data_IF_102399043339
#
_entry.id   IF_102399043339
#
_cell.length_a   1.000
_cell.length_b   1.000
_cell.length_c   1.000
_cell.angle_alpha   90.00
_cell.angle_beta   90.00
_cell.angle_gamma   90.00
#
_symmetry.space_group_name_H-M   'P 1'
#
loop_
_entity.id
_entity.type
_entity.pdbx_description
1 polymer ?
#
# COMPACT_ATOMS: atom_id res chain seq x y z
N UNK A 1 14.03 5.53 -21.65
CA UNK A 1 13.63 4.61 -21.10
C UNK A 1 14.24 3.08 -22.00
N UNK A 2 14.87 2.32 -20.67
CA UNK A 2 15.31 0.67 -20.63
C UNK A 2 13.68 -0.18 -20.90
N UNK A 3 13.22 -0.69 -21.71
CA UNK A 3 12.36 -1.65 -21.43
C UNK A 3 12.53 -2.83 -21.57
N UNK A 4 12.33 -3.83 -20.60
CA UNK A 4 12.63 -5.52 -20.41
C UNK A 4 11.33 -6.07 -20.52
N UNK A 5 11.44 -7.78 -21.25
CA UNK A 5 10.12 -8.23 -21.13
C UNK A 5 10.42 -9.06 -20.39
N UNK A 6 8.97 -8.83 -19.84
CA UNK A 6 8.48 -9.88 -18.18
C UNK A 6 7.35 -10.74 -19.06
N UNK A 7 7.96 -11.88 -18.57
CA UNK A 7 6.82 -13.41 -19.03
C UNK A 7 5.90 -14.08 -17.51
N UNK A 8 4.85 -13.75 -17.11
CA UNK A 8 4.67 -14.29 -16.07
C UNK A 8 3.29 -15.41 -16.51
N UNK A 9 2.68 -16.40 -15.43
CA UNK A 9 2.18 -17.46 -15.46
C UNK A 9 0.63 -17.07 -15.15
N UNK A 10 -0.70 -16.49 -16.14
CA UNK A 10 -1.97 -16.16 -15.51
C UNK A 10 -2.76 -16.94 -15.49
N UNK A 11 -4.12 -16.96 -15.30
CA UNK A 11 -5.21 -17.90 -15.33
C UNK A 11 -5.34 -17.32 -16.41
N UNK A 12 -6.11 -18.57 -17.47
CA UNK A 12 -6.17 -17.83 -18.88
C UNK A 12 -7.55 -17.36 -19.01
N UNK A 13 -8.33 -17.13 -17.69
CA UNK A 13 -9.63 -16.47 -17.67
C UNK A 13 -9.39 -15.01 -16.91
N UNK A 14 -8.23 -14.43 -16.16
CA UNK A 14 -7.45 -13.54 -16.00
C UNK A 14 -7.25 -12.85 -17.43
N UNK A 15 -6.14 -13.59 -18.24
CA UNK A 15 -5.73 -13.04 -19.23
C UNK A 15 -6.53 -12.70 -20.43
N UNK A 16 -7.54 -13.03 -20.42
CA UNK A 16 -9.02 -12.44 -20.75
C UNK A 16 -9.32 -10.94 -20.78
N UNK A 17 -9.86 -11.23 -19.18
CA UNK A 17 -10.29 -10.25 -18.80
C UNK A 17 -9.56 -8.68 -18.81
N UNK A 18 -8.12 -9.38 -18.50
CA UNK A 18 -7.13 -7.65 -18.74
C UNK A 18 -7.20 -7.56 -20.35
N UNK A 19 -6.76 -8.01 -21.17
CA UNK A 19 -7.39 -7.68 -22.48
C UNK A 19 -8.47 -6.97 -22.66
N UNK A 20 -9.87 -7.59 -22.45
CA UNK A 20 -11.05 -6.44 -22.82
C UNK A 20 -11.09 -5.41 -22.15
N UNK A 21 -10.76 -5.64 -20.82
CA UNK A 21 -10.45 -4.15 -19.77
C UNK A 21 -9.70 -3.12 -20.92
N UNK A 22 -8.13 -3.18 -21.04
CA UNK A 22 -7.64 -2.86 -22.19
C UNK A 22 -8.24 -2.45 -23.06
N UNK A 23 -9.06 -3.33 -23.64
CA UNK A 23 -9.39 -2.62 -24.94
C UNK A 23 -10.91 -1.22 -24.64
N UNK A 24 -11.43 -2.17 -23.40
CA UNK A 24 -13.02 -0.80 -23.47
C UNK A 24 -12.14 0.31 -23.10
N UNK A 25 -11.54 0.18 -21.94
CA UNK A 25 -10.32 1.95 -21.53
C UNK A 25 -9.36 2.67 -22.54
N UNK A 26 -9.27 1.79 -24.34
CA UNK A 26 -8.23 2.29 -24.84
C UNK A 26 -6.73 2.72 -24.75
N UNK A 27 -6.48 1.46 -23.65
CA UNK A 27 -5.22 1.21 -23.26
C UNK A 27 -4.97 0.14 -23.72
N UNK A 28 -3.58 0.02 -23.58
CA UNK A 28 -2.59 -1.69 -23.71
C UNK A 28 -2.26 -2.43 -22.56
N UNK A 29 -2.38 -3.34 -22.64
CA UNK A 29 -1.96 -4.18 -21.47
C UNK A 29 -1.05 -4.11 -20.46
N UNK A 30 0.30 -3.63 -21.30
CA UNK A 30 1.23 -2.63 -21.00
C UNK A 30 1.31 -1.71 -19.90
N UNK A 31 -0.07 -0.91 -20.29
CA UNK A 31 0.04 0.38 -19.85
C UNK A 31 -1.35 -0.18 -18.42
N UNK A 32 -1.81 -0.78 -18.64
CA UNK A 32 -2.64 -1.36 -17.44
C UNK A 32 -1.88 -1.80 -16.19
N UNK A 33 -0.95 -2.85 -16.80
CA UNK A 33 0.17 -3.25 -15.50
C UNK A 33 1.27 -2.02 -15.12
N UNK A 34 1.25 -1.30 -16.05
CA UNK A 34 2.73 -0.47 -15.78
C UNK A 34 1.82 0.30 -14.61
N UNK A 35 0.77 1.26 -14.86
CA UNK A 35 0.01 2.04 -13.85
C UNK A 35 -0.23 1.22 -12.43
N UNK A 36 -0.62 -0.16 -12.30
CA UNK A 36 -0.38 -0.72 -11.38
C UNK A 36 0.93 -0.96 -10.51
N UNK A 37 1.93 -1.33 -11.01
CA UNK A 37 3.47 -0.97 -10.33
C UNK A 37 3.66 0.51 -10.23
N UNK A 38 2.96 1.02 -10.83
CA UNK A 38 3.29 2.78 -10.53
C UNK A 38 2.76 2.83 -8.83
N UNK A 39 1.19 2.40 -8.52
CA UNK A 39 0.52 2.48 -7.57
C UNK A 39 0.88 1.96 -6.37
N UNK A 40 1.85 0.22 -7.12
CA UNK A 40 2.24 -0.50 -5.96
C UNK A 40 3.43 -0.01 -5.33
N UNK A 41 4.24 0.68 -6.06
CA UNK A 41 5.70 1.57 -5.72
C UNK A 41 5.09 2.93 -4.93
N UNK A 42 4.23 3.32 -5.07
CA UNK A 42 4.01 4.67 -4.47
C UNK A 42 3.51 4.33 -3.19
N UNK A 43 1.97 3.16 -3.36
CA UNK A 43 1.93 2.57 -1.81
C UNK A 43 2.98 2.29 -1.12
N UNK A 44 4.01 0.94 -1.59
CA UNK A 44 5.19 0.74 -0.70
C UNK A 44 6.61 1.86 -0.11
N UNK A 45 6.32 2.81 -0.63
CA UNK A 45 7.27 4.11 -0.39
C UNK A 45 6.35 4.97 0.88
N UNK A 46 5.04 5.01 1.00
CA UNK A 46 4.35 5.33 2.22
C UNK A 46 4.59 4.67 3.63
N UNK A 47 6.45 4.77 3.75
CA UNK A 47 6.91 5.59 4.90
C UNK A 47 6.22 6.51 5.00
N UNK A 48 5.41 6.66 6.41
CA UNK A 48 5.20 7.81 6.84
C UNK A 48 5.73 8.86 6.36
N UNK A 49 5.21 9.78 5.99
CA UNK A 49 5.75 11.05 5.22
C UNK A 49 6.52 11.77 6.58
N UNK A 50 7.96 12.03 6.48
CA UNK A 50 8.44 12.77 8.23
C UNK A 50 7.80 13.86 8.56
N UNK A 51 7.15 14.88 7.94
CA UNK A 51 6.63 15.74 8.87
C UNK A 51 5.16 14.69 9.62
N UNK A 52 4.47 13.93 8.93
CA UNK A 52 3.10 13.34 9.94
C UNK A 52 4.04 12.17 10.37
N UNK A 53 5.43 12.27 10.64
CA UNK A 53 5.94 10.75 11.12
C UNK A 53 6.62 11.55 12.48
N UNK A 54 6.93 13.08 12.21
CA UNK A 54 6.78 14.11 13.32
C UNK A 54 5.87 14.76 14.28
N UNK A 55 4.69 14.79 13.67
CA UNK A 55 3.55 14.75 14.45
C UNK A 55 2.53 13.46 14.93
N UNK A 56 3.29 11.97 14.73
CA UNK A 56 2.68 11.15 15.15
C UNK A 56 3.41 10.73 16.33
N UNK A 57 3.32 11.85 17.63
CA UNK A 57 4.15 11.09 18.68
C UNK A 57 4.70 10.04 18.37
N UNK A 58 6.32 9.84 19.09
CA UNK A 58 6.82 8.25 19.13
C UNK A 58 6.36 7.55 20.28
N UNK A 59 5.42 7.00 20.29
CA UNK A 59 5.24 6.09 21.31
C UNK A 59 6.36 5.10 21.62
N UNK A 60 6.83 5.10 22.57
CA UNK A 60 8.28 3.88 22.77
C UNK A 60 7.84 2.74 22.12
N UNK A 61 8.73 2.11 21.72
CA UNK A 61 8.36 0.36 21.33
C UNK A 61 8.37 -0.60 22.83
N UNK A 62 8.70 0.34 23.69
CA UNK A 62 9.24 -0.59 24.78
C UNK A 62 8.24 -0.30 25.91
N UNK A 63 6.90 0.37 25.71
CA UNK A 63 6.46 0.74 26.41
C UNK A 63 5.13 -0.30 26.52
N UNK A 64 4.33 -0.87 27.77
CA UNK A 64 3.03 -1.70 27.47
C UNK A 64 2.11 -0.81 27.54
N UNK A 65 1.32 -0.12 26.27
CA UNK A 65 0.68 0.76 25.80
C UNK A 65 -0.67 0.26 26.46
N UNK A 66 -0.83 -1.11 26.64
CA UNK A 66 -2.87 -1.23 27.13
C UNK A 66 -2.33 -1.23 28.84
N UNK A 67 -1.27 -1.47 29.64
CA UNK A 67 -0.89 -1.16 30.74
C UNK A 67 -1.28 0.50 31.21
N UNK A 68 -0.82 1.03 30.75
CA UNK A 68 -0.85 2.63 30.53
C UNK A 68 -2.25 3.05 30.69
N UNK A 69 -2.71 2.88 29.41
CA UNK A 69 -3.89 3.05 29.34
C UNK A 69 -5.10 2.39 30.52
N UNK A 70 -4.81 1.27 30.90
CA UNK A 70 -5.20 0.86 32.24
C UNK A 70 -5.29 1.64 33.12
N UNK A 71 -4.47 1.86 33.30
CA UNK A 71 -3.94 2.75 34.89
C UNK A 71 -4.58 4.07 34.82
N UNK A 72 -4.38 4.54 33.48
CA UNK A 72 -4.73 6.28 32.83
C UNK A 72 -6.50 5.78 33.27
N UNK A 73 -7.06 4.83 32.91
CA UNK A 73 -8.61 4.94 33.14
C UNK A 73 -9.05 5.03 34.89
N UNK A 74 -8.00 4.37 34.93
CA UNK A 74 -8.37 4.23 36.81
C UNK A 74 -8.11 5.44 37.46
N UNK A 75 -6.95 5.88 37.00
CA UNK A 75 -7.05 7.17 37.60
C UNK A 75 -7.76 8.46 37.10
N UNK A 76 -8.09 7.97 36.06
CA UNK A 76 -9.30 9.36 35.82
C UNK A 76 -10.97 8.96 36.47
N UNK A 77 -11.30 8.01 36.88
CA UNK A 77 -12.49 7.38 37.06
C UNK A 77 -12.49 7.35 38.47
N UNK A 78 -11.25 7.77 39.16
CA UNK A 78 -11.36 7.85 41.03
C UNK A 78 -11.58 9.45 41.20
#
# INVERSE_FOLDING_TARGET
>A
METNKLTVRLPADEIRFVKEFAKRHGMTVTEVIHRYFTRLQASSKNAIHPEIAKLAGSIPSNIDARGEYNQHLDEKHR
#
